data_IF_208173050951
#
_entry.id   IF_208173050951
#
_cell.length_a   1.000
_cell.length_b   1.000
_cell.length_c   1.000
_cell.angle_alpha   90.00
_cell.angle_beta   90.00
_cell.angle_gamma   90.00
#
_symmetry.space_group_name_H-M   'P 1'
#
loop_
_entity.id
_entity.type
_entity.pdbx_description
1 polymer ?
#
# COMPACT_ATOMS: atom_id res chain seq x y z
N UNK A 1 -33.44 -50.86 -49.70
CA UNK A 1 -32.15 -50.85 -49.58
C UNK A 1 -31.73 -49.59 -49.08
N UNK A 2 -30.41 -49.59 -48.03
CA UNK A 2 -29.83 -48.56 -46.83
C UNK A 2 -30.08 -48.40 -45.81
N UNK A 3 -30.30 -48.96 -44.52
CA UNK A 3 -29.35 -48.78 -43.84
C UNK A 3 -29.20 -48.01 -42.43
N UNK A 4 -29.21 -48.56 -41.54
CA UNK A 4 -28.88 -47.81 -40.26
C UNK A 4 -28.31 -47.06 -39.81
N UNK A 5 -28.12 -46.13 -39.14
CA UNK A 5 -27.60 -45.42 -38.64
C UNK A 5 -27.58 -44.85 -37.05
N UNK A 6 -27.29 -45.94 -36.08
CA UNK A 6 -27.56 -45.61 -34.62
C UNK A 6 -26.61 -44.52 -34.34
N UNK A 7 -26.83 -43.62 -33.61
CA UNK A 7 -26.25 -42.29 -32.96
C UNK A 7 -26.13 -42.63 -31.70
N UNK A 8 -25.59 -43.69 -30.98
CA UNK A 8 -24.81 -43.21 -29.34
C UNK A 8 -24.60 -41.90 -28.95
N UNK A 9 -25.40 -41.47 -28.59
CA UNK A 9 -25.02 -40.27 -27.42
C UNK A 9 -24.37 -40.64 -26.26
N UNK A 10 -22.98 -40.69 -26.06
CA UNK A 10 -22.02 -40.94 -24.75
C UNK A 10 -22.26 -39.55 -24.03
N UNK A 11 -23.04 -39.00 -23.10
CA UNK A 11 -22.67 -38.12 -21.80
C UNK A 11 -21.57 -38.57 -21.33
N UNK A 12 -20.19 -37.79 -22.12
CA UNK A 12 -19.29 -37.85 -21.09
C UNK A 12 -19.63 -36.32 -19.79
N UNK A 13 -19.55 -37.58 -18.23
CA UNK A 13 -19.78 -36.55 -17.23
C UNK A 13 -18.50 -36.14 -16.88
N UNK A 14 -17.85 -35.44 -17.03
CA UNK A 14 -16.85 -34.30 -16.86
C UNK A 14 -17.01 -33.99 -15.30
N UNK A 15 -16.07 -34.91 -14.71
CA UNK A 15 -15.68 -34.64 -13.18
C UNK A 15 -14.89 -33.48 -13.27
N UNK A 16 -15.50 -32.31 -12.83
CA UNK A 16 -14.88 -30.84 -12.55
C UNK A 16 -14.30 -31.54 -10.95
N UNK A 17 -13.40 -31.88 -11.19
CA UNK A 17 -12.39 -31.57 -9.97
C UNK A 17 -12.05 -30.03 -9.94
N UNK A 18 -13.10 -29.58 -8.72
CA UNK A 18 -12.82 -28.72 -7.84
C UNK A 18 -11.23 -28.88 -7.34
N UNK A 19 -10.53 -27.90 -7.19
CA UNK A 19 -9.01 -28.25 -6.77
C UNK A 19 -9.53 -27.49 -5.06
N UNK A 20 -10.43 -28.07 -4.03
CA UNK A 20 -10.11 -27.07 -2.99
C UNK A 20 -8.76 -26.62 -2.80
N UNK A 21 -8.90 -25.46 -3.45
CA UNK A 21 -7.64 -24.22 -2.61
C UNK A 21 -7.81 -24.67 -1.16
N UNK A 22 -7.07 -25.48 -0.31
CA UNK A 22 -6.70 -25.19 0.87
C UNK A 22 -6.37 -24.00 0.97
N UNK A 23 -7.39 -23.29 1.46
CA UNK A 23 -7.08 -21.34 2.24
C UNK A 23 -5.93 -22.20 3.74
N UNK A 24 -5.10 -22.27 3.42
CA UNK A 24 -3.91 -22.60 4.62
C UNK A 24 -4.83 -21.25 5.53
N UNK A 25 -5.51 -22.02 6.92
CA UNK A 25 -5.29 -21.26 7.94
C UNK A 25 -4.98 -20.10 8.08
N UNK A 26 -4.68 -19.04 8.07
CA UNK A 26 -3.93 -17.74 8.50
C UNK A 26 -3.44 -17.99 10.16
N UNK A 27 -1.82 -18.46 10.19
CA UNK A 27 -1.28 -18.93 11.04
C UNK A 27 -1.95 -18.38 12.81
N UNK A 28 -2.99 -19.01 13.46
CA UNK A 28 -3.66 -18.72 14.45
C UNK A 28 -2.35 -18.47 15.52
N UNK A 29 -2.39 -17.48 15.88
CA UNK A 29 -1.57 -17.31 17.00
C UNK A 29 -2.12 -17.83 17.96
N UNK A 30 -1.05 -19.13 18.34
CA UNK A 30 -1.18 -19.89 19.49
C UNK A 30 -1.45 -19.30 20.82
N UNK A 31 -2.91 -20.22 20.87
CA UNK A 31 -3.32 -19.38 22.71
C UNK A 31 -3.12 -19.89 23.88
N UNK A 32 -1.70 -18.88 24.14
CA UNK A 32 -0.84 -18.99 25.38
C UNK A 32 -0.15 -17.54 25.61
N UNK A 33 -0.83 -16.66 24.89
CA UNK A 33 -0.35 -15.07 25.28
C UNK A 33 -1.25 -14.15 24.95
N UNK A 34 -2.29 -14.25 24.86
CA UNK A 34 -3.44 -13.13 24.80
C UNK A 34 -4.59 -13.27 26.46
N UNK A 35 -3.69 -12.89 27.09
CA UNK A 35 -3.88 -11.92 28.24
C UNK A 35 -4.66 -10.87 27.89
N UNK A 36 -3.85 -10.40 27.32
CA UNK A 36 -3.99 -8.66 26.45
C UNK A 36 -5.33 -8.44 25.48
N UNK A 37 -5.91 -7.99 25.68
CA UNK A 37 -7.05 -7.74 25.03
C UNK A 37 -6.97 -6.53 23.72
N UNK A 38 -6.38 -7.17 22.93
CA UNK A 38 -5.75 -6.30 21.72
C UNK A 38 -6.68 -6.08 20.33
N UNK A 39 -7.39 -4.60 20.51
CA UNK A 39 -8.22 -4.48 19.51
C UNK A 39 -8.02 -4.07 17.96
N UNK A 40 -6.60 -3.34 18.05
CA UNK A 40 -5.97 -2.98 16.87
C UNK A 40 -4.15 -2.63 17.15
N UNK A 41 -3.82 -3.43 15.98
CA UNK A 41 -1.97 -2.75 15.26
C UNK A 41 -1.78 -2.15 14.29
N UNK A 42 -0.80 -1.01 14.57
CA UNK A 42 -0.38 -0.69 13.75
C UNK A 42 0.99 -0.95 13.27
N UNK A 43 1.24 -1.73 12.47
CA UNK A 43 2.54 -1.91 12.03
C UNK A 43 3.42 -0.62 11.05
N UNK A 44 4.43 -0.92 11.34
CA UNK A 44 5.42 0.00 10.41
C UNK A 44 6.57 -0.86 9.91
N UNK A 45 6.94 -1.41 8.97
CA UNK A 45 7.33 -2.22 8.20
C UNK A 45 8.78 -1.36 7.23
N UNK A 46 10.08 -1.53 7.29
CA UNK A 46 10.97 -1.13 7.00
C UNK A 46 11.57 -1.71 5.67
N UNK A 47 11.88 -1.37 4.90
CA UNK A 47 12.20 -1.90 3.49
C UNK A 47 13.43 -3.13 3.65
N UNK A 48 13.96 -2.58 4.89
CA UNK A 48 15.11 -3.69 5.29
C UNK A 48 14.62 -4.96 5.46
N UNK A 49 13.81 -5.37 6.17
CA UNK A 49 12.99 -6.05 6.70
C UNK A 49 12.02 -6.79 6.40
N UNK A 50 11.61 -6.69 4.94
CA UNK A 50 11.21 -7.46 4.17
C UNK A 50 11.32 -7.55 2.23
N UNK A 51 12.00 -8.39 2.13
CA UNK A 51 12.41 -8.20 0.48
C UNK A 51 11.27 -8.73 -0.26
N UNK A 52 10.05 -9.11 0.14
CA UNK A 52 8.85 -9.33 -1.06
C UNK A 52 7.96 -8.55 -0.56
N UNK A 53 7.60 -7.47 0.19
CA UNK A 53 6.83 -6.28 0.22
C UNK A 53 7.76 -5.02 -0.59
N UNK A 54 8.75 -5.21 -0.63
CA UNK A 54 9.79 -4.25 -1.71
C UNK A 54 10.46 -4.15 -2.59
N UNK A 55 10.00 -5.42 -2.86
CA UNK A 55 10.26 -6.10 -4.77
C UNK A 55 9.96 -5.82 -5.51
N UNK A 56 10.77 -4.73 -6.21
CA UNK A 56 10.45 -4.50 -7.66
C UNK A 56 11.19 -5.23 -8.35
N UNK A 57 10.28 -5.87 -9.52
CA UNK A 57 10.82 -6.72 -10.69
C UNK A 57 10.99 -5.51 -11.58
N UNK A 58 12.34 -5.35 -12.21
CA UNK A 58 12.04 -4.34 -13.63
C UNK A 58 11.13 -5.13 -14.61
N UNK A 59 10.58 -6.41 -14.85
CA UNK A 59 9.85 -6.92 -15.74
C UNK A 59 8.58 -6.46 -15.69
N UNK A 60 8.06 -6.05 -14.28
CA UNK A 60 6.52 -6.15 -13.50
C UNK A 60 6.43 -4.65 -13.45
N UNK A 61 5.04 -4.71 -13.64
CA UNK A 61 4.04 -3.43 -13.45
C UNK A 61 4.48 -3.33 -11.41
N UNK A 62 5.52 -1.90 -11.19
CA UNK A 62 5.49 -1.57 -9.48
C UNK A 62 4.13 -1.44 -9.22
N UNK A 63 4.10 -2.39 -7.39
CA UNK A 63 3.15 -2.46 -6.98
C UNK A 63 2.46 -0.81 -6.60
N UNK A 64 3.16 0.21 -6.41
CA UNK A 64 2.77 1.54 -6.29
C UNK A 64 1.83 2.30 -7.56
N UNK A 65 2.68 1.76 -9.19
CA UNK A 65 1.75 2.10 -10.10
C UNK A 65 0.26 1.61 -10.22
N UNK A 66 0.21 -0.26 -9.86
CA UNK A 66 -0.67 -0.38 -10.00
C UNK A 66 -1.78 -0.14 -8.96
N UNK A 67 -1.56 0.21 -8.35
CA UNK A 67 -2.25 1.11 -6.86
C UNK A 67 -2.89 2.24 -7.17
N UNK A 68 -1.69 3.06 -7.71
CA UNK A 68 -2.07 4.16 -8.48
C UNK A 68 -3.33 3.86 -9.61
N UNK A 69 -2.82 3.21 -10.55
CA UNK A 69 -4.25 2.47 -11.57
C UNK A 69 -5.46 2.30 -11.09
N UNK A 70 -5.23 1.66 -9.89
CA UNK A 70 -6.56 1.36 -9.63
C UNK A 70 -7.27 2.44 -8.67
N UNK A 71 -6.44 3.70 -8.39
CA UNK A 71 -7.32 4.60 -7.98
C UNK A 71 -7.36 5.61 -8.46
N UNK A 72 -6.87 6.13 -10.13
CA UNK A 72 -7.48 6.51 -10.77
C UNK A 72 -8.55 6.17 -11.39
N UNK A 73 -8.65 4.36 -11.87
CA UNK A 73 -9.94 4.58 -12.78
C UNK A 73 -11.33 4.39 -11.69
N UNK A 74 -10.95 4.57 -10.25
CA UNK A 74 -12.23 4.26 -9.20
C UNK A 74 -12.38 3.36 -8.54
N UNK A 75 -11.71 2.31 -8.36
CA UNK A 75 -11.81 1.07 -8.53
C UNK A 75 -11.26 0.89 -6.85
N UNK A 76 -10.27 1.59 -6.88
CA UNK A 76 -10.53 1.88 -5.43
C UNK A 76 -10.07 3.08 -4.53
N UNK A 77 -10.39 3.12 -3.06
CA UNK A 77 -10.15 4.83 -2.13
C UNK A 77 -9.28 5.34 -1.92
N UNK A 78 -9.25 6.40 -1.62
CA UNK A 78 -7.87 7.04 -0.76
C UNK A 78 -8.74 7.30 0.46
N UNK A 79 -8.10 6.15 1.26
CA UNK A 79 -8.58 6.54 3.16
C UNK A 79 -7.57 7.36 3.98
N UNK A 80 -8.51 8.62 4.76
CA UNK A 80 -7.53 9.51 5.82
C UNK A 80 -8.50 9.42 7.22
N UNK A 81 -7.63 9.07 8.33
CA UNK A 81 -7.95 9.48 9.18
C UNK A 81 -8.13 11.16 9.77
N UNK A 82 -9.44 11.40 10.30
CA UNK A 82 -9.46 12.89 10.85
C UNK A 82 -8.58 13.57 12.08
N UNK A 83 -8.20 14.51 11.83
CA UNK A 83 -7.31 14.85 13.17
C UNK A 83 -7.74 14.42 14.41
N UNK A 84 -9.20 14.50 14.43
CA UNK A 84 -9.42 14.32 15.75
C UNK A 84 -9.93 13.20 16.17
N UNK A 85 -9.09 12.19 15.76
CA UNK A 85 -9.02 11.10 15.67
C UNK A 85 -10.21 9.98 15.75
N UNK A 86 -11.46 10.56 15.11
CA UNK A 86 -12.50 10.00 14.81
C UNK A 86 -12.72 8.94 13.44
N UNK A 87 -13.64 8.30 12.82
CA UNK A 87 -13.75 7.50 11.80
C UNK A 87 -13.10 7.86 10.67
N UNK A 88 -12.48 6.65 10.20
CA UNK A 88 -11.91 6.60 8.61
C UNK A 88 -12.81 7.13 7.87
N UNK A 89 -12.52 8.27 6.80
CA UNK A 89 -13.14 8.37 5.89
C UNK A 89 -12.88 7.95 4.51
N UNK A 90 -13.53 7.84 3.76
CA UNK A 90 -12.92 8.10 2.06
C UNK A 90 -12.82 9.45 2.03
N UNK A 91 -11.67 9.74 1.13
CA UNK A 91 -11.14 10.91 0.12
C UNK A 91 -11.78 10.73 -1.17
N UNK A 92 -12.23 11.43 -1.65
CA UNK A 92 -12.61 11.35 -3.19
C UNK A 92 -10.74 11.37 -3.63
N UNK A 93 -10.50 11.03 -5.21
CA UNK A 93 -9.40 11.67 -5.59
C UNK A 93 -9.63 12.71 -5.90
N UNK A 94 -8.42 13.75 -4.91
CA UNK A 94 -8.74 15.16 -5.49
C UNK A 94 -8.73 15.47 -6.80
N UNK A 95 -9.75 16.35 -7.10
CA UNK A 95 -10.17 16.90 -8.63
C UNK A 95 -9.40 17.42 -9.33
N UNK A 96 -8.20 17.91 -8.58
CA UNK A 96 -7.06 18.25 -9.64
C UNK A 96 -6.60 17.01 -10.27
N UNK A 97 -6.03 15.70 -9.76
CA UNK A 97 -5.84 14.43 -10.33
C UNK A 97 -6.89 14.14 -11.56
N UNK A 98 -8.08 14.03 -11.18
CA UNK A 98 -9.24 13.55 -12.24
C UNK A 98 -8.80 14.48 -13.73
N UNK A 99 -8.76 15.84 -13.33
CA UNK A 99 -8.49 17.01 -14.36
C UNK A 99 -7.33 17.09 -14.91
N UNK A 100 -5.89 16.51 -14.17
CA UNK A 100 -5.07 15.82 -15.28
C UNK A 100 -5.11 15.42 -16.21
N UNK A 101 -5.92 14.12 -15.84
CA UNK A 101 -5.81 13.24 -16.80
C UNK A 101 -6.67 13.46 -18.07
N UNK A 102 -8.17 14.09 -17.64
CA UNK A 102 -8.63 14.69 -18.79
C UNK A 102 -8.19 15.71 -19.73
N UNK A 103 -7.02 16.46 -19.44
CA UNK A 103 -6.84 18.00 -19.50
C UNK A 103 -5.30 17.22 -20.37
N UNK A 104 -4.67 16.34 -20.05
CA UNK A 104 -3.43 16.10 -20.54
C UNK A 104 -1.94 17.04 -19.97
N UNK A 105 -2.16 18.01 -19.07
CA UNK A 105 -1.40 18.33 -18.56
C UNK A 105 -0.13 18.25 -17.91
N UNK A 106 0.80 18.39 -19.20
CA UNK A 106 2.59 18.19 -18.92
C UNK A 106 2.98 18.43 -17.57
N UNK A 107 2.56 20.01 -17.30
CA UNK A 107 2.70 20.56 -16.02
C UNK A 107 2.32 20.41 -14.66
N UNK A 108 1.23 19.53 -14.75
CA UNK A 108 0.68 18.86 -13.73
C UNK A 108 1.72 17.85 -12.50
N UNK A 109 1.67 17.46 -11.37
CA UNK A 109 1.99 16.62 -10.73
C UNK A 109 0.92 16.92 -9.27
N UNK A 110 0.95 15.38 -9.14
CA UNK A 110 -0.18 14.70 -7.80
C UNK A 110 0.80 14.38 -6.73
N UNK A 111 0.60 14.85 -5.25
CA UNK A 111 1.26 14.70 -4.52
C UNK A 111 1.05 13.25 -3.51
N UNK A 112 0.37 13.07 -4.08
CA UNK A 112 0.42 11.04 -3.74
C UNK A 112 0.90 10.50 -4.62
N UNK A 113 1.26 10.86 -6.02
CA UNK A 113 2.09 9.90 -6.66
C UNK A 113 3.49 10.61 -7.43
N UNK A 114 3.53 11.49 -6.99
CA UNK A 114 4.84 11.88 -7.35
C UNK A 114 5.46 13.04 -7.00
N UNK A 115 6.77 12.86 -6.80
CA UNK A 115 7.84 14.31 -5.34
C UNK A 115 8.61 14.93 -6.43
N UNK A 116 8.61 15.99 -5.66
CA UNK A 116 9.83 17.21 -6.33
C UNK A 116 11.11 16.20 -6.19
N UNK A 117 11.64 16.38 -7.14
CA UNK A 117 12.85 15.91 -7.29
C UNK A 117 13.97 17.13 -7.68
N UNK A 118 13.33 17.89 -7.71
CA UNK A 118 14.62 19.49 -8.42
C UNK A 118 13.83 21.09 -8.01
N UNK A 119 14.17 21.81 -7.62
CA UNK A 119 14.12 22.98 -7.82
C UNK A 119 13.77 24.18 -6.56
N UNK A 120 14.96 23.47 -5.15
CA UNK A 120 15.30 24.12 -4.08
C UNK A 120 16.36 24.17 -3.78
N UNK A 121 17.22 23.78 -4.09
CA UNK A 121 18.72 24.16 -4.69
C UNK A 121 19.27 25.21 -6.17
N UNK A 122 19.86 26.05 -4.95
CA UNK A 122 20.05 27.00 -6.20
C UNK A 122 21.10 26.60 -7.22
N UNK A 123 20.79 26.93 -8.54
CA UNK A 123 22.10 26.84 -9.77
C UNK A 123 23.41 26.83 -9.28
N UNK A 124 23.87 26.46 -9.78
CA UNK A 124 25.61 26.39 -9.38
C UNK A 124 26.03 27.58 -10.23
N UNK A 125 26.62 28.72 -10.13
CA UNK A 125 27.16 29.10 -11.37
C UNK A 125 28.75 28.82 -11.90
N UNK A 126 29.39 29.46 -12.88
CA UNK A 126 30.90 28.92 -13.37
C UNK A 126 31.77 28.82 -12.40
N UNK A 127 32.00 29.35 -11.44
CA UNK A 127 32.96 29.00 -10.03
C UNK A 127 32.62 28.22 -8.98
N UNK A 128 31.12 27.39 -9.10
CA UNK A 128 30.72 26.75 -8.45
C UNK A 128 30.34 27.05 -7.23
N UNK A 129 29.38 28.45 -7.00
CA UNK A 129 29.16 28.83 -6.31
C UNK A 129 27.55 28.87 -6.46
N UNK A 130 27.02 29.57 -5.40
CA UNK A 130 25.15 29.54 -5.65
C UNK A 130 25.11 30.84 -6.95
N UNK A 131 24.16 30.85 -7.84
CA UNK A 131 23.99 31.64 -8.57
C UNK A 131 23.00 32.87 -8.29
N UNK A 132 22.94 33.60 -8.33
CA UNK A 132 22.57 34.99 -7.62
C UNK A 132 22.29 36.14 -8.67
N UNK A 133 20.90 36.33 -9.16
CA UNK A 133 20.73 37.61 -9.69
C UNK A 133 20.81 38.75 -9.18
N UNK A 134 21.62 40.14 -8.96
CA UNK A 134 21.71 40.88 -8.41
C UNK A 134 20.41 42.01 -8.57
N UNK A 135 20.07 42.80 -7.36
CA UNK A 135 19.52 43.66 -7.56
C UNK A 135 19.89 44.73 -7.86
N UNK A 136 19.16 46.16 -8.88
CA UNK A 136 20.12 47.59 -8.78
C UNK A 136 19.85 47.99 -7.91
N UNK A 137 18.90 48.14 -6.11
CA UNK A 137 18.82 48.88 -5.34
C UNK A 137 20.14 48.03 -4.37
N UNK A 138 20.45 47.31 -4.67
CA UNK A 138 21.68 45.80 -3.54
C UNK A 138 21.13 44.75 -2.40
N UNK A 139 21.57 43.90 -2.77
CA UNK A 139 21.14 42.87 -3.05
C UNK A 139 21.16 41.93 -3.59
N UNK A 140 20.42 40.43 -3.63
CA UNK A 140 20.51 39.31 -5.04
C UNK A 140 19.49 38.19 -4.81
N UNK A 141 19.08 37.43 -5.31
CA UNK A 141 17.82 36.80 -5.32
C UNK A 141 18.68 35.62 -6.07
N UNK A 142 18.64 34.59 -5.15
CA UNK A 142 18.99 32.81 -5.75
C UNK A 142 18.12 32.59 -6.94
N UNK A 143 18.73 31.87 -8.30
CA UNK A 143 18.54 31.70 -8.66
C UNK A 143 17.94 29.94 -8.52
N UNK A 144 17.37 29.27 -8.83
CA UNK A 144 17.03 27.93 -8.91
C UNK A 144 16.48 27.35 -10.05
N UNK A 145 16.62 25.94 -10.60
CA UNK A 145 15.88 25.48 -11.67
C UNK A 145 14.44 25.42 -11.20
N UNK A 146 13.84 25.40 -12.57
CA UNK A 146 12.42 25.26 -12.21
C UNK A 146 12.23 23.87 -11.39
N UNK A 147 10.97 23.69 -10.94
CA UNK A 147 10.52 22.38 -10.42
C UNK A 147 10.31 21.38 -11.09
N UNK A 148 10.89 20.38 -11.25
CA UNK A 148 10.78 19.14 -11.14
C UNK A 148 10.23 18.29 -10.31
N UNK A 149 9.09 17.48 -11.38
CA UNK A 149 8.72 15.96 -10.47
C UNK A 149 8.45 14.85 -11.23
N UNK A 150 8.75 14.04 -10.59
CA UNK A 150 9.12 12.50 -10.59
C UNK A 150 7.88 11.60 -10.36
N UNK A 151 7.63 10.39 -10.86
CA UNK A 151 6.74 9.55 -10.05
C UNK A 151 7.28 8.83 -9.28
N UNK A 152 6.32 8.29 -8.20
CA UNK A 152 7.07 7.63 -7.06
C UNK A 152 6.85 6.06 -7.70
N UNK A 153 7.81 5.38 -7.29
CA UNK A 153 8.14 4.20 -7.27
C UNK A 153 8.23 3.16 -6.42
N UNK A 154 7.84 2.08 -5.83
CA UNK A 154 7.85 1.51 -4.91
C UNK A 154 9.50 1.28 -4.33
N UNK A 155 10.87 1.44 -5.26
CA UNK A 155 11.88 1.37 -4.80
C UNK A 155 12.27 2.95 -3.70
N UNK A 156 11.20 3.92 -4.24
CA UNK A 156 11.34 5.01 -3.66
C UNK A 156 10.52 4.95 -1.72
N UNK A 157 9.74 3.99 -1.76
CA UNK A 157 9.57 3.55 -0.47
C UNK A 157 9.90 3.03 0.53
N UNK A 158 9.95 3.76 1.37
CA UNK A 158 11.68 3.46 2.56
C UNK A 158 10.44 2.50 3.78
N UNK A 159 9.23 2.63 3.99
CA UNK A 159 8.51 1.91 4.82
C UNK A 159 7.14 1.64 4.45
N UNK A 160 6.15 0.82 4.68
CA UNK A 160 4.79 0.60 4.37
C UNK A 160 4.26 0.03 5.90
N UNK A 161 3.35 1.10 6.17
CA UNK A 161 2.14 0.63 7.22
C UNK A 161 1.33 -0.06 7.31
N UNK A 162 0.84 -1.06 8.46
CA UNK A 162 -0.48 -1.84 8.09
C UNK A 162 -0.93 -1.42 9.52
N UNK A 163 -2.20 -1.33 9.17
CA UNK A 163 -3.71 -1.54 10.05
C UNK A 163 -4.23 -2.67 10.24
N UNK A 164 -3.89 -3.53 11.08
CA UNK A 164 -4.81 -4.64 11.58
C UNK A 164 -5.81 -4.29 12.51
N UNK A 165 -7.29 -4.74 12.44
CA UNK A 165 -8.14 -5.00 13.39
C UNK A 165 -8.46 -6.01 14.02
N UNK A 166 -9.00 -6.01 15.23
CA UNK A 166 -9.73 -7.46 15.48
C UNK A 166 -10.78 -7.89 15.29
N UNK A 167 -10.78 -9.17 14.59
CA UNK A 167 -12.63 -9.39 13.98
C UNK A 167 -12.65 -10.96 14.88
N UNK A 168 -13.94 -10.73 14.88
CA UNK A 168 -14.59 -12.04 15.61
C UNK A 168 -15.09 -12.80 14.56
N UNK A 169 -14.24 -14.56 14.31
CA UNK A 169 -14.61 -15.27 13.31
C UNK A 169 -15.99 -16.21 14.07
N UNK A 170 -16.96 -15.92 13.40
CA UNK A 170 -17.91 -16.72 13.99
C UNK A 170 -17.60 -18.40 13.70
N UNK A 171 -16.90 -18.75 13.05
CA UNK A 171 -16.94 -20.16 12.36
C UNK A 171 -15.84 -21.01 13.08
N UNK A 172 -14.55 -20.62 13.90
CA UNK A 172 -13.75 -21.20 14.54
C UNK A 172 -14.22 -20.37 15.99
N UNK A 173 -14.93 -19.48 16.24
CA UNK A 173 -15.54 -19.02 17.55
C UNK A 173 -14.23 -18.14 18.30
N UNK A 174 -13.10 -17.60 17.81
CA UNK A 174 -12.43 -17.10 18.23
C UNK A 174 -12.31 -15.60 17.53
N UNK A 175 -11.33 -14.64 17.98
CA UNK A 175 -10.92 -13.34 17.71
C UNK A 175 -9.38 -13.45 16.91
N UNK A 176 -8.99 -12.98 15.88
CA UNK A 176 -7.90 -12.78 15.58
C UNK A 176 -8.22 -10.81 14.24
N UNK A 177 -6.45 -11.18 14.60
CA UNK A 177 -6.15 -9.69 14.05
C UNK A 177 -6.21 -9.72 12.56
N UNK A 178 -7.05 -8.49 11.91
CA UNK A 178 -7.34 -8.80 9.58
C UNK A 178 -6.83 -7.73 9.73
N UNK A 179 -5.55 -7.60 8.52
CA UNK A 179 -5.14 -6.40 7.54
C UNK A 179 -6.25 -6.06 7.02
N UNK A 180 -6.42 -4.58 7.58
CA UNK A 180 -7.80 -3.89 7.17
C UNK A 180 -7.45 -2.84 6.35
N UNK A 181 -6.42 -2.05 6.66
CA UNK A 181 -5.40 -0.88 5.68
C UNK A 181 -4.19 -1.14 5.62
N UNK A 182 -3.21 -0.85 4.34
CA UNK A 182 -1.81 -0.51 4.00
C UNK A 182 -1.72 1.31 3.72
N UNK A 183 -0.86 1.48 3.81
CA UNK A 183 -0.01 2.57 3.58
C UNK A 183 1.35 2.44 3.05
N UNK A 184 1.38 3.28 2.08
CA UNK A 184 3.23 3.65 1.49
C UNK A 184 3.86 4.87 2.22
N UNK A 185 5.42 4.66 2.94
CA UNK A 185 5.60 6.29 3.46
C UNK A 185 6.96 6.73 1.89
N UNK A 186 7.25 7.59 2.02
CA UNK A 186 8.41 8.03 1.14
C UNK A 186 9.14 8.67 1.97
N UNK A 187 10.72 8.31 1.83
CA UNK A 187 11.50 9.17 2.20
C UNK A 187 11.94 10.19 0.96
N UNK A 188 11.52 11.26 1.04
CA UNK A 188 11.93 12.65 0.16
C UNK A 188 12.50 13.73 1.78
N UNK A 189 13.32 14.22 0.92
CA UNK A 189 14.12 15.59 1.43
C UNK A 189 12.50 16.33 2.27
N UNK A 190 11.44 16.31 1.43
CA UNK A 190 10.25 17.32 2.31
C UNK A 190 9.42 16.29 3.12
N UNK A 191 9.76 14.82 3.09
CA UNK A 191 8.92 13.83 4.05
C UNK A 191 7.74 14.16 4.47
N UNK A 192 6.58 13.40 2.73
CA UNK A 192 5.21 13.54 3.40
C UNK A 192 4.92 12.35 2.08
N UNK A 193 4.87 11.13 2.04
CA UNK A 193 3.32 11.01 2.00
C UNK A 193 2.41 9.95 2.18
N UNK A 194 1.97 9.64 3.66
CA UNK A 194 1.34 8.55 3.50
C UNK A 194 -0.37 8.70 3.17
N UNK A 195 -1.26 7.81 2.02
CA UNK A 195 -2.38 7.64 1.74
C UNK A 195 -2.10 5.94 2.10
N UNK A 196 -3.89 5.82 2.73
CA UNK A 196 -4.28 4.74 3.17
C UNK A 196 -5.10 4.03 2.25
N UNK A 197 -4.91 2.64 1.68
CA UNK A 197 -6.12 1.64 0.81
C UNK A 197 -6.67 0.74 1.36
N UNK A 198 -7.81 0.29 1.56
CA UNK A 198 -8.26 -0.62 2.44
C UNK A 198 -7.58 -1.80 1.75
N UNK A 199 -7.16 -2.68 2.50
CA UNK A 199 -6.33 -4.37 2.12
C UNK A 199 -7.54 -5.37 1.23
N UNK A 200 -8.98 -5.14 1.55
CA UNK A 200 -9.65 -5.78 0.95
C UNK A 200 -10.26 -4.54 -0.62
N UNK A 201 -10.10 -3.57 -0.50
CA UNK A 201 -10.42 -3.32 -1.91
C UNK A 201 -9.50 -3.54 -2.89
N UNK A 202 -7.67 -3.61 -2.46
CA UNK A 202 -6.93 -4.23 -2.95
C UNK A 202 -6.93 -5.81 -3.40
N UNK A 203 -6.77 -6.75 -2.69
CA UNK A 203 -7.31 -8.03 -2.58
C UNK A 203 -8.49 -8.42 -3.86
N UNK A 204 -9.19 -7.39 -3.65
CA UNK A 204 -9.93 -7.72 -4.99
C UNK A 204 -9.96 -7.44 -6.23
N UNK A 205 -9.04 -6.12 -6.83
CA UNK A 205 -8.86 -5.74 -7.45
C UNK A 205 -7.04 -5.75 -8.20
N UNK A 206 -6.43 -6.09 -7.52
CA UNK A 206 -5.12 -6.09 -7.55
C UNK A 206 -4.92 -7.56 -8.42
N UNK A 207 -4.41 -7.64 -9.85
CA UNK A 207 -4.04 -8.83 -10.58
C UNK A 207 -2.93 -8.87 -10.95
N UNK A 208 -2.32 -7.95 -10.69
CA UNK A 208 -0.67 -8.56 -11.61
C UNK A 208 0.15 -8.69 -10.06
N UNK A 209 0.04 -7.77 -9.28
CA UNK A 209 1.18 -7.84 -8.11
C UNK A 209 0.17 -8.94 -6.79
N UNK A 210 -0.38 -9.80 -7.38
CA UNK A 210 -1.04 -11.17 -6.47
C UNK A 210 -0.46 -11.85 -5.05
N UNK A 211 0.96 -12.16 -5.80
CA UNK A 211 2.26 -12.46 -4.94
C UNK A 211 2.21 -11.65 -3.14
N UNK A 212 1.99 -9.96 -3.95
CA UNK A 212 2.63 -8.93 -2.81
C UNK A 212 1.08 -8.70 -1.67
N UNK A 213 0.02 -8.93 -2.12
CA UNK A 213 -1.18 -8.67 -1.26
C UNK A 213 -1.57 -10.22 -0.97
N UNK A 214 -1.23 -11.01 -1.36
CA UNK A 214 -1.50 -12.27 0.03
C UNK A 214 -0.59 -12.06 0.92
N UNK A 215 0.86 -11.97 0.45
CA UNK A 215 1.82 -11.77 1.60
C UNK A 215 1.39 -10.51 2.71
N UNK A 216 0.69 -9.79 2.24
CA UNK A 216 -0.43 -8.75 3.55
C UNK A 216 -1.36 -9.21 3.98
N UNK A 217 -2.33 -10.03 2.93
CA UNK A 217 -3.82 -10.75 3.84
C UNK A 217 -3.25 -11.83 4.36
N UNK A 218 -1.78 -12.33 4.18
CA UNK A 218 -1.59 -13.81 5.10
C UNK A 218 -0.49 -13.33 5.94
N UNK A 219 -0.79 -12.45 6.30
CA UNK A 219 0.26 -11.92 7.37
C UNK A 219 1.76 -12.34 7.90
N UNK A 220 2.61 -12.37 5.69
CA UNK A 220 3.72 -12.99 6.04
C UNK A 220 4.96 -11.88 6.29
N UNK A 221 4.68 -10.41 7.14
CA UNK A 221 5.26 -9.93 6.90
C UNK A 221 5.81 -9.12 8.79
N UNK A 222 6.65 -8.61 8.76
CA UNK A 222 7.22 -8.57 10.18
C UNK A 222 7.79 -7.05 10.07
N UNK A 223 7.12 -5.98 11.31
CA UNK A 223 7.39 -5.31 11.49
C UNK A 223 7.52 -4.33 12.63
N UNK A 224 7.98 -3.37 13.21
CA UNK A 224 7.70 -2.51 14.50
C UNK A 224 6.68 -2.42 14.64
N UNK A 225 5.54 -2.78 15.60
CA UNK A 225 4.22 -2.96 16.20
C UNK A 225 4.05 -1.83 17.42
N UNK A 226 2.67 -0.88 16.93
CA UNK A 226 1.91 -0.38 17.77
C UNK A 226 0.98 -0.83 18.18
N UNK A 227 0.60 -1.54 19.27
CA UNK A 227 -0.55 -2.07 19.69
C UNK A 227 -1.60 -1.37 20.76
N UNK A 228 -2.97 -1.01 19.93
CA UNK A 228 -3.56 -0.78 21.31
C UNK A 228 -4.61 -1.88 21.78
N UNK A 229 -4.38 -1.82 23.33
CA UNK A 229 -5.55 -2.94 24.35
C UNK A 229 -6.27 -2.02 24.54
N UNK A 230 -7.20 -2.18 24.44
CA UNK A 230 -8.65 -1.67 25.66
C UNK A 230 -9.70 -2.47 25.57
N UNK A 231 -9.73 -3.04 26.48
CA UNK A 231 -10.60 -3.35 27.13
C UNK A 231 -11.18 -2.87 28.92
N UNK A 232 -9.92 -1.98 29.26
CA UNK A 232 -10.19 -1.35 30.07
C UNK A 232 -9.40 0.19 30.63
N UNK A 233 -8.61 1.05 29.51
CA UNK A 233 -7.24 2.10 29.49
C UNK A 233 -6.36 1.47 29.48
N UNK A 234 -5.40 2.75 29.52
CA UNK A 234 -4.41 3.05 28.10
C UNK A 234 -3.04 2.39 28.05
N UNK A 235 -2.77 2.40 27.12
CA UNK A 235 -1.41 1.90 26.44
C UNK A 235 0.15 2.02 26.92
N UNK A 236 0.64 1.33 26.53
CA UNK A 236 1.67 0.85 25.63
C UNK A 236 2.40 -0.88 26.28
N UNK A 237 3.10 -1.39 25.46
CA UNK A 237 3.87 -1.86 25.06
C UNK A 237 4.48 -2.28 24.06
N UNK A 238 5.99 -2.55 24.00
CA UNK A 238 6.59 -2.67 23.25
C UNK A 238 6.83 -3.99 22.68
N UNK A 239 6.51 -4.90 21.60
CA UNK A 239 6.31 -6.06 21.59
C UNK A 239 6.78 -6.34 20.00
N UNK A 240 8.37 -7.07 20.28
CA UNK A 240 9.22 -7.78 18.58
C UNK A 240 8.57 -9.23 18.71
N UNK A 241 8.17 -9.41 17.47
CA UNK A 241 6.98 -10.67 17.00
C UNK A 241 8.36 -11.08 16.35
N UNK A 242 9.15 -12.14 17.08
CA UNK A 242 10.25 -13.35 16.34
C UNK A 242 9.47 -14.39 15.86
N UNK A 243 9.71 -14.54 14.44
CA UNK A 243 9.15 -15.55 13.86
C UNK A 243 9.43 -17.18 14.75
N UNK A 244 8.21 -17.92 15.43
CA UNK A 244 8.72 -19.08 15.49
C UNK A 244 9.19 -19.99 14.36
N UNK A 245 10.40 -20.43 14.31
CA UNK A 245 11.01 -21.54 13.39
C UNK A 245 10.13 -22.74 13.69
N UNK A 246 9.50 -23.31 13.55
CA UNK A 246 9.08 -24.33 13.17
C UNK A 246 9.34 -25.48 12.28
#
# INVERSE_FOLDING_TARGET
MKLNRFFFSVLSVSFLTVLSCQVQNPRSIKETDLDECVQENWLTIYRKNDDVLFLSDENQIDTYTEIKELLLSGDIRLWYKRRNNSDWMTSPLPETVRDSILYNDSSYYNLYFDYQSEGDIPMKNSKGGDSIRPYPSGGGVYIYPPHKYEPITLDLVTEIRIKENRIYDSISNDYYLKPVMVAFDVFTWKHNISFWVKVDDLDKHMQINRSWINHITEQKYHGFVYQRRSCNAPDYKHKIIYPTLD
#
